data_IF_547825255124
#
_entry.id   IF_547825255124
#
_cell.length_a   1.000
_cell.length_b   1.000
_cell.length_c   1.000
_cell.angle_alpha   90.00
_cell.angle_beta   90.00
_cell.angle_gamma   90.00
#
_symmetry.space_group_name_H-M   'P 1'
#
loop_
_entity.id
_entity.type
_entity.pdbx_description
1 polymer ?
#
# COMPACT_ATOMS: atom_id res chain seq x y z
N UNK A 1 36.95 -3.97 -15.93
CA UNK A 1 36.23 -4.47 -15.05
C UNK A 1 35.62 -3.78 -13.72
N UNK A 2 34.63 -3.66 -14.11
CA UNK A 2 33.59 -2.58 -13.11
C UNK A 2 32.93 -3.62 -11.86
N UNK A 3 33.89 -2.77 -10.44
CA UNK A 3 33.12 -3.84 -9.07
C UNK A 3 31.79 -3.91 -9.51
N UNK A 4 31.99 -5.42 -8.59
CA UNK A 4 30.49 -5.64 -8.58
C UNK A 4 29.56 -4.83 -7.34
N UNK A 5 30.28 -4.30 -6.87
CA UNK A 5 29.61 -3.27 -5.86
C UNK A 5 29.37 -1.51 -6.48
N UNK A 6 29.90 -1.29 -7.59
CA UNK A 6 29.53 -0.05 -8.43
C UNK A 6 28.61 -0.25 -9.29
N UNK A 7 28.12 -1.64 -10.22
CA UNK A 7 27.56 -2.52 -10.88
C UNK A 7 25.88 -1.84 -9.93
N UNK A 8 25.89 -2.38 -8.54
CA UNK A 8 24.67 -2.44 -7.35
C UNK A 8 24.71 -1.13 -7.54
N UNK A 9 24.88 0.22 -7.14
CA UNK A 9 25.09 1.13 -6.65
C UNK A 9 24.52 1.91 -7.93
N UNK A 10 24.90 1.67 -9.51
CA UNK A 10 23.93 2.05 -10.26
C UNK A 10 23.09 1.39 -10.79
N UNK A 11 22.72 0.23 -10.53
CA UNK A 11 21.48 -0.27 -10.61
C UNK A 11 20.42 0.40 -9.02
N UNK A 12 20.99 0.47 -8.20
CA UNK A 12 19.83 1.07 -7.05
C UNK A 12 20.03 2.42 -7.76
N UNK A 13 20.60 3.65 -8.41
CA UNK A 13 20.46 4.71 -9.06
C UNK A 13 19.31 5.09 -10.13
N UNK A 14 19.40 4.32 -10.65
CA UNK A 14 18.29 3.59 -12.04
C UNK A 14 17.17 3.78 -11.34
N UNK A 15 17.16 2.67 -10.68
CA UNK A 15 15.83 2.24 -9.91
C UNK A 15 15.24 3.20 -9.24
N UNK A 16 15.82 4.32 -8.20
CA UNK A 16 15.57 5.32 -7.90
C UNK A 16 15.27 6.75 -8.78
N UNK A 17 15.70 6.40 -9.74
CA UNK A 17 15.47 7.73 -10.90
C UNK A 17 13.76 6.87 -11.53
N UNK A 18 13.30 5.75 -11.44
CA UNK A 18 12.24 5.46 -12.17
C UNK A 18 11.42 5.46 -10.78
N UNK A 19 11.45 5.34 -10.25
CA UNK A 19 10.65 5.62 -8.91
C UNK A 19 10.63 7.73 -8.72
N UNK A 20 11.33 8.15 -9.13
CA UNK A 20 11.21 9.67 -8.86
C UNK A 20 10.71 10.31 -10.25
N UNK A 21 10.89 9.19 -11.32
CA UNK A 21 10.28 10.32 -12.80
C UNK A 21 8.43 9.89 -12.52
N UNK A 22 8.33 8.24 -11.74
CA UNK A 22 6.46 8.01 -11.48
C UNK A 22 6.21 8.42 -10.45
N UNK A 23 6.79 9.11 -9.59
CA UNK A 23 6.46 9.94 -8.08
C UNK A 23 6.31 11.21 -7.95
N UNK A 24 5.17 11.62 -7.18
CA UNK A 24 4.69 12.88 -6.99
C UNK A 24 5.38 13.59 -6.12
N UNK A 25 5.46 14.57 -5.36
CA UNK A 25 6.24 15.56 -4.88
C UNK A 25 4.69 15.97 -4.63
N UNK A 26 4.43 15.33 -3.14
CA UNK A 26 3.02 15.97 -2.53
C UNK A 26 3.16 16.92 -1.56
N UNK A 27 4.38 16.87 -0.92
CA UNK A 27 3.87 17.54 0.09
C UNK A 27 5.97 18.28 0.11
N UNK A 28 6.04 19.51 0.37
CA UNK A 28 7.35 20.18 0.60
C UNK A 28 7.63 20.43 2.42
N UNK A 29 8.46 19.88 2.67
CA UNK A 29 8.50 20.90 4.33
C UNK A 29 9.10 21.95 4.35
N UNK A 30 8.80 22.96 4.31
CA UNK A 30 9.59 24.52 4.60
C UNK A 30 10.54 24.59 5.38
N UNK A 31 10.51 23.67 6.76
CA UNK A 31 11.13 23.42 7.76
C UNK A 31 12.61 22.75 7.66
N UNK A 32 12.35 22.23 6.61
CA UNK A 32 13.75 20.89 6.35
C UNK A 32 13.84 20.49 4.88
N UNK A 33 14.40 21.64 4.10
CA UNK A 33 14.63 21.56 2.71
C UNK A 33 14.02 20.32 1.95
N UNK A 34 13.55 19.53 1.79
CA UNK A 34 13.25 18.49 1.63
C UNK A 34 12.01 17.89 1.21
N UNK A 35 11.62 17.19 -0.08
CA UNK A 35 10.78 16.60 -0.29
C UNK A 35 10.14 15.48 -0.32
N UNK A 36 8.72 15.03 0.19
CA UNK A 36 8.25 13.51 0.69
C UNK A 36 7.55 13.71 -0.34
N UNK A 37 8.26 12.45 -0.96
CA UNK A 37 7.74 11.54 -2.63
C UNK A 37 6.66 10.23 -1.76
N UNK A 38 5.43 10.38 -2.38
CA UNK A 38 5.09 9.38 -2.36
C UNK A 38 4.91 8.53 -4.14
N UNK A 39 5.14 6.95 -3.56
CA UNK A 39 5.43 6.34 -5.30
C UNK A 39 4.51 4.93 -5.22
N UNK A 40 3.22 4.83 -4.23
CA UNK A 40 2.49 4.63 -4.62
C UNK A 40 1.24 4.84 -3.35
N UNK A 41 0.43 4.01 -3.48
CA UNK A 41 -0.69 3.98 -1.61
C UNK A 41 -0.85 2.31 -1.54
N UNK A 42 -1.53 2.16 -0.29
CA UNK A 42 -2.27 0.81 -0.09
C UNK A 42 -3.65 0.95 0.33
N UNK A 43 -4.50 0.44 0.26
CA UNK A 43 -5.45 0.14 0.60
C UNK A 43 -5.93 -1.21 1.82
N UNK A 44 -6.57 -0.72 2.64
CA UNK A 44 -6.35 -2.07 3.68
C UNK A 44 -8.12 -1.88 4.11
N UNK A 45 -8.99 -2.66 3.79
CA UNK A 45 -10.58 -3.20 4.10
C UNK A 45 -10.47 -4.02 5.42
N UNK A 46 -11.23 -3.74 6.27
CA UNK A 46 -11.41 -4.56 7.73
C UNK A 46 -12.74 -5.35 8.01
N UNK A 47 -12.85 -6.21 8.60
CA UNK A 47 -13.79 -7.01 8.67
C UNK A 47 -13.71 -7.56 10.05
N UNK A 48 -14.71 -7.74 10.93
CA UNK A 48 -15.08 -8.74 12.09
C UNK A 48 -15.01 -9.98 11.36
N UNK A 49 -13.47 -10.90 11.45
CA UNK A 49 -13.38 -12.18 10.73
C UNK A 49 -14.25 -13.03 11.40
N UNK A 50 -14.76 -13.06 12.66
CA UNK A 50 -15.89 -14.29 13.20
C UNK A 50 -17.04 -13.81 12.74
N UNK A 51 -17.79 -12.67 12.42
CA UNK A 51 -18.99 -12.39 12.29
C UNK A 51 -19.10 -12.93 10.69
N UNK A 52 -19.81 -14.24 10.13
CA UNK A 52 -20.31 -14.25 9.06
C UNK A 52 -20.26 -13.18 8.02
N UNK A 53 -21.29 -12.72 8.24
CA UNK A 53 -21.88 -11.62 7.10
C UNK A 53 -20.99 -10.43 7.05
N UNK A 54 -20.28 -9.78 8.06
CA UNK A 54 -18.94 -9.08 7.21
C UNK A 54 -17.80 -10.04 6.77
N UNK A 55 -17.45 -10.87 7.05
CA UNK A 55 -16.57 -11.59 6.49
C UNK A 55 -17.08 -11.91 5.00
N UNK A 56 -18.34 -12.14 4.95
CA UNK A 56 -18.51 -12.20 3.53
C UNK A 56 -18.92 -11.27 2.39
N UNK A 57 -19.09 -10.53 3.09
CA UNK A 57 -19.33 -9.10 2.29
C UNK A 57 -17.60 -8.80 1.85
N UNK A 58 -16.76 -8.86 2.73
CA UNK A 58 -15.48 -8.34 2.62
C UNK A 58 -15.08 -9.53 1.36
N UNK A 59 -15.12 -10.88 1.84
CA UNK A 59 -14.76 -11.10 0.44
C UNK A 59 -15.53 -11.19 -1.18
N UNK A 60 -16.71 -10.97 -0.86
CA UNK A 60 -17.73 -10.48 -1.99
C UNK A 60 -16.92 -9.20 -2.74
N UNK A 61 -17.00 -7.94 -2.00
CA UNK A 61 -15.79 -6.65 -2.36
C UNK A 61 -14.48 -7.00 -2.56
N UNK A 62 -13.49 -7.98 -2.22
CA UNK A 62 -12.47 -8.08 -2.83
C UNK A 62 -12.50 -8.73 -4.22
N UNK A 63 -13.46 -9.61 -4.37
CA UNK A 63 -13.71 -10.75 -6.08
C UNK A 63 -14.27 -9.19 -7.04
N UNK A 64 -15.13 -8.34 -6.21
CA UNK A 64 -15.59 -7.62 -7.06
C UNK A 64 -14.57 -6.52 -7.42
N UNK A 65 -14.03 -6.16 -6.75
CA UNK A 65 -12.65 -5.55 -6.99
C UNK A 65 -11.46 -6.05 -8.12
N UNK A 66 -11.27 -7.42 -7.50
CA UNK A 66 -10.37 -8.03 -7.89
C UNK A 66 -10.68 -8.12 -9.86
N UNK A 67 -12.19 -8.39 -9.85
CA UNK A 67 -12.93 -8.32 -11.65
C UNK A 67 -12.70 -7.10 -12.11
N UNK A 68 -13.68 -6.28 -11.08
CA UNK A 68 -13.18 -4.49 -11.76
C UNK A 68 -11.89 -3.93 -12.20
N UNK A 69 -10.69 -4.33 -11.66
CA UNK A 69 -9.48 -3.49 -12.15
C UNK A 69 -8.42 -4.53 -12.31
N UNK A 70 -8.98 -5.72 -12.82
CA UNK A 70 -8.17 -6.96 -13.20
C UNK A 70 -6.68 -7.07 -12.69
N UNK A 71 -7.14 -7.36 -11.31
CA UNK A 71 -5.78 -7.38 -10.51
C UNK A 71 -5.22 -8.89 -10.52
N UNK A 72 -3.83 -8.58 -11.04
CA UNK A 72 -2.99 -9.86 -10.89
C UNK A 72 -2.58 -10.25 -9.85
N UNK A 73 -2.32 -11.61 -9.43
CA UNK A 73 -1.46 -12.01 -8.44
C UNK A 73 -0.27 -11.80 -8.02
N UNK A 74 0.21 -11.37 -6.94
CA UNK A 74 1.55 -11.09 -7.03
C UNK A 74 2.87 -11.55 -6.39
N UNK A 75 2.52 -13.04 -5.71
CA UNK A 75 2.20 -13.73 -5.10
C UNK A 75 3.38 -13.37 -3.80
N UNK A 76 2.70 -11.85 -3.30
CA UNK A 76 2.91 -11.71 -1.82
C UNK A 76 4.21 -10.86 -2.46
N UNK A 77 4.75 -10.71 -3.67
CA UNK A 77 5.88 -9.44 -4.31
C UNK A 77 5.34 -8.39 -4.15
N UNK A 78 4.20 -7.38 -3.62
CA UNK A 78 3.44 -6.22 -3.52
C UNK A 78 4.03 -5.11 -2.52
N UNK A 79 5.02 -5.52 -1.61
CA UNK A 79 5.52 -4.82 -1.06
C UNK A 79 5.99 -3.43 -0.92
N UNK A 80 6.73 -3.32 -2.17
CA UNK A 80 7.64 -2.45 -2.22
C UNK A 80 7.40 -1.08 -3.36
N UNK A 81 6.91 -2.51 -4.66
CA UNK A 81 6.67 -2.12 -6.21
C UNK A 81 5.72 -3.13 -6.59
N UNK A 82 5.05 -3.27 -7.32
CA UNK A 82 4.06 -3.52 -8.50
C UNK A 82 3.94 -3.05 -9.51
N UNK A 83 4.12 -3.67 -10.69
CA UNK A 83 3.46 -2.92 -12.39
C UNK A 83 2.14 -2.19 -12.28
N UNK A 84 1.54 -3.10 -11.68
CA UNK A 84 -0.15 -2.76 -11.76
C UNK A 84 -0.81 -3.32 -10.26
N UNK A 85 -2.18 -2.56 -9.90
CA UNK A 85 -2.76 -2.94 -8.97
C UNK A 85 -2.32 -4.44 -8.63
N UNK A 86 -2.37 -4.67 -6.99
CA UNK A 86 -1.81 -6.18 -7.09
C UNK A 86 -2.03 -6.67 -5.43
N UNK A 87 -2.76 -7.93 -5.19
CA UNK A 87 -3.25 -8.34 -3.65
C UNK A 87 -2.60 -9.12 -3.07
N UNK A 88 -2.82 -9.03 -1.81
CA UNK A 88 -2.23 -9.98 -0.40
C UNK A 88 -2.99 -10.51 -0.57
N UNK A 89 -3.12 -11.68 0.31
CA UNK A 89 -4.01 -12.85 0.86
C UNK A 89 -4.66 -12.08 1.99
N UNK A 90 -5.92 -12.93 2.20
CA UNK A 90 -6.58 -12.41 3.05
C UNK A 90 -6.34 -12.84 4.55
N UNK A 91 -6.21 -11.73 5.12
CA UNK A 91 -6.13 -11.97 6.53
C UNK A 91 -7.70 -12.23 7.61
N UNK A 92 -7.73 -13.55 7.77
CA UNK A 92 -8.53 -13.88 9.00
C UNK A 92 -8.35 -13.96 10.44
N UNK A 93 -7.39 -13.26 10.51
CA UNK A 93 -6.46 -12.42 11.99
C UNK A 93 -5.87 -11.20 11.91
N UNK A 94 -5.68 -10.98 13.31
CA UNK A 94 -4.79 -9.66 12.97
C UNK A 94 -2.96 -10.09 13.04
N UNK A 95 -2.90 -9.39 11.88
CA UNK A 95 -1.55 -9.29 11.18
C UNK A 95 -0.69 -7.98 10.83
N UNK A 96 0.73 -7.91 11.67
CA UNK A 96 1.19 -6.34 11.53
C UNK A 96 0.50 -5.53 12.16
N UNK A 97 0.25 -4.25 11.67
CA UNK A 97 -0.32 -3.25 12.41
C UNK A 97 -1.91 -3.07 12.44
N UNK A 98 -2.63 -4.11 11.63
CA UNK A 98 -3.39 -4.50 11.25
C UNK A 98 -4.70 -5.30 12.54
N UNK A 99 -5.35 -4.60 13.25
CA UNK A 99 -5.96 -4.87 14.24
C UNK A 99 -7.10 -6.18 14.65
N UNK A 100 -7.72 -6.37 13.21
CA UNK A 100 -8.65 -7.19 12.98
C UNK A 100 -8.44 -7.86 11.73
N UNK A 101 -9.19 -8.78 11.28
CA UNK A 101 -8.89 -9.41 10.00
C UNK A 101 -9.42 -8.28 8.69
N UNK A 102 -8.59 -8.32 7.85
CA UNK A 102 -8.32 -7.65 6.52
C UNK A 102 -7.84 -8.26 5.16
N UNK A 103 -8.24 -7.29 4.56
CA UNK A 103 -7.25 -8.01 3.14
C UNK A 103 -6.87 -6.57 2.50
N UNK A 104 -5.58 -6.43 1.69
CA UNK A 104 -4.73 -5.50 1.18
C UNK A 104 -4.92 -5.30 -0.20
N UNK A 105 -4.61 -4.39 -1.00
CA UNK A 105 -4.16 -3.94 -2.58
C UNK A 105 -2.82 -2.67 -2.28
N UNK A 106 -2.24 -3.26 -3.28
CA UNK A 106 -1.09 -2.02 -3.40
C UNK A 106 -1.42 -1.48 -4.67
N UNK A 107 -1.57 0.15 -5.14
CA UNK A 107 -1.89 0.83 -6.02
C UNK A 107 -1.14 1.45 -6.05
N UNK A 108 -0.57 1.52 -7.70
CA UNK A 108 0.36 2.35 -8.51
C UNK A 108 -0.63 3.93 -8.01
N UNK A 109 0.21 5.13 -8.74
CA UNK A 109 -0.16 6.21 -8.58
C UNK A 109 -1.37 6.78 -9.77
N UNK A 110 -1.40 6.00 -10.80
CA UNK A 110 -1.95 6.28 -11.58
C UNK A 110 -2.97 5.51 -11.60
N UNK A 111 -3.60 4.40 -10.81
CA UNK A 111 -4.58 4.13 -10.31
C UNK A 111 -5.15 4.53 -8.83
N UNK A 112 -5.12 5.40 -8.43
CA UNK A 112 -5.45 5.69 -7.25
C UNK A 112 -6.58 6.56 -7.50
N UNK A 113 -7.01 7.34 -8.46
CA UNK A 113 -8.13 7.95 -8.11
C UNK A 113 -9.65 7.41 -8.78
N UNK A 114 -8.99 5.95 -9.78
CA UNK A 114 -10.14 5.56 -10.14
C UNK A 114 -10.44 4.21 -9.04
N UNK A 115 -9.35 3.49 -8.10
CA UNK A 115 -9.68 2.62 -7.37
C UNK A 115 -10.15 3.29 -6.12
N UNK A 116 -9.68 4.64 -5.27
CA UNK A 116 -9.89 4.95 -4.32
C UNK A 116 -11.72 5.85 -4.41
N UNK A 117 -12.13 6.01 -5.90
CA UNK A 117 -13.23 6.76 -6.08
C UNK A 117 -14.58 5.18 -6.19
N UNK A 118 -13.95 4.22 -6.72
CA UNK A 118 -14.79 3.08 -6.68
C UNK A 118 -15.39 2.30 -5.33
N UNK A 119 -13.94 2.35 -4.65
CA UNK A 119 -14.22 1.75 -3.10
C UNK A 119 -14.98 2.42 -2.49
N UNK A 120 -14.67 4.08 -2.07
CA UNK A 120 -15.74 4.78 -1.66
C UNK A 120 -16.95 5.08 -1.93
N UNK A 121 -17.37 4.08 -3.02
CA UNK A 121 -19.04 4.05 -3.06
C UNK A 121 -19.32 2.54 -3.37
N UNK A 122 -18.61 1.51 -3.17
CA UNK A 122 -18.83 -0.03 -3.25
C UNK A 122 -18.78 -0.92 -1.93
N UNK A 123 -17.81 0.45 -1.02
CA UNK A 123 -17.50 -0.25 0.48
C UNK A 123 -18.30 -1.21 1.39
N UNK A 124 -19.70 -0.52 0.87
CA UNK A 124 -20.90 -1.59 1.58
C UNK A 124 -20.78 -0.89 3.06
N UNK A 125 -20.82 -1.85 4.45
CA UNK A 125 -20.50 -2.26 5.44
C UNK A 125 -18.94 -1.78 6.25
N UNK A 126 -18.49 -1.77 5.53
CA UNK A 126 -16.50 -2.23 5.94
C UNK A 126 -15.99 -1.29 6.12
N UNK A 127 -15.25 -0.72 6.78
CA UNK A 127 -14.02 0.40 7.07
C UNK A 127 -12.85 0.09 6.50
N UNK A 128 -12.18 1.10 5.79
CA UNK A 128 -11.34 1.24 5.09
C UNK A 128 -10.07 2.42 5.47
N UNK A 129 -8.80 1.71 5.62
CA UNK A 129 -7.80 2.94 5.62
C UNK A 129 -7.00 2.59 3.82
N UNK A 130 -6.76 4.00 3.88
CA UNK A 130 -6.21 4.09 2.84
C UNK A 130 -4.77 5.16 3.28
N UNK A 131 -3.73 4.76 2.76
CA UNK A 131 -2.11 5.15 3.12
C UNK A 131 -1.11 5.46 1.98
N UNK A 132 -0.37 6.37 1.69
CA UNK A 132 1.11 6.44 0.88
C UNK A 132 1.73 5.72 1.26
N UNK A 133 2.62 5.64 0.04
CA UNK A 133 4.01 5.17 0.65
C UNK A 133 5.04 5.80 0.27
N UNK A 134 5.92 6.08 1.22
CA UNK A 134 6.66 7.19 1.60
C UNK A 134 8.46 6.91 2.13
N UNK A 135 8.16 5.67 2.14
CA UNK A 135 9.33 4.99 2.88
C UNK A 135 9.44 5.19 4.26
N UNK A 136 8.15 5.66 4.69
CA UNK A 136 8.43 5.97 6.58
C UNK A 136 7.12 5.22 6.73
N UNK A 137 6.75 3.76 6.85
CA UNK A 137 5.96 3.00 7.06
C UNK A 137 4.67 3.56 8.63
N UNK A 138 5.62 4.05 9.38
CA UNK A 138 4.58 4.64 10.50
C UNK A 138 4.01 5.43 10.58
N UNK A 139 4.66 6.73 9.74
CA UNK A 139 4.24 7.84 9.74
C UNK A 139 2.57 7.91 8.39
N UNK A 140 3.05 7.11 7.61
CA UNK A 140 2.50 6.76 6.45
C UNK A 140 1.01 6.33 6.92
N UNK A 141 0.90 5.23 7.84
CA UNK A 141 -0.04 4.52 8.52
C UNK A 141 -0.90 5.84 9.48
N UNK A 142 -0.37 5.96 10.38
CA UNK A 142 -0.34 6.64 11.49
C UNK A 142 -0.99 8.26 11.09
N UNK A 143 -0.43 9.16 10.46
CA UNK A 143 -0.49 10.26 10.15
C UNK A 143 -1.15 10.35 8.93
N UNK A 144 -0.68 10.01 7.57
CA UNK A 144 -0.45 10.59 6.06
C UNK A 144 -2.05 9.47 5.65
N UNK A 145 -2.15 8.66 6.63
CA UNK A 145 -3.83 7.86 5.97
C UNK A 145 -4.51 8.78 6.31
N UNK A 146 -5.67 8.32 5.70
CA UNK A 146 -7.01 8.96 5.37
C UNK A 146 -8.15 7.19 5.94
N UNK A 147 -9.14 7.30 6.04
CA UNK A 147 -10.11 6.58 6.31
C UNK A 147 -11.43 6.65 5.86
N UNK A 148 -12.13 5.74 5.19
CA UNK A 148 -13.29 5.79 4.72
C UNK A 148 -14.35 4.82 5.43
N UNK A 149 -15.00 5.82 6.94
CA UNK A 149 -16.29 5.34 7.63
C UNK A 149 -15.00 5.27 8.74
N UNK A 150 -15.20 4.18 9.91
CA UNK A 150 -14.66 4.52 11.05
C UNK A 150 -13.40 4.19 11.13
N UNK A 151 -12.38 4.99 11.90
CA UNK A 151 -11.09 4.34 11.77
C UNK A 151 -10.95 3.59 13.21
N UNK A 152 -9.88 2.64 12.88
CA UNK A 152 -9.35 1.50 13.75
C UNK A 152 -8.42 1.70 14.36
N UNK A 153 -8.09 1.42 15.66
CA UNK A 153 -6.87 1.82 16.22
C UNK A 153 -5.43 0.80 16.06
N UNK A 154 -4.56 1.19 14.76
CA UNK A 154 -3.47 0.71 14.42
C UNK A 154 -2.73 0.46 15.49
N UNK A 155 -1.56 -0.57 15.41
CA UNK A 155 -0.71 -0.82 16.15
C UNK A 155 0.30 -0.40 15.57
N UNK A 156 1.05 0.71 15.84
CA UNK A 156 2.31 1.55 15.63
C UNK A 156 3.74 0.71 15.64
N UNK A 157 3.69 0.11 16.65
CA UNK A 157 4.84 -0.18 17.11
C UNK A 157 5.69 -1.53 16.11
N UNK A 158 4.27 -2.73 15.63
CA UNK A 158 4.86 -3.43 14.31
C UNK A 158 5.53 -2.56 12.65
N UNK A 159 5.49 -1.11 12.92
CA UNK A 159 5.29 -0.33 11.59
C UNK A 159 7.50 0.40 12.21
N UNK A 160 7.92 0.30 11.15
CA UNK A 160 9.30 0.72 11.28
C UNK A 160 9.31 1.97 10.91
N UNK A 161 10.51 2.96 11.71
CA UNK A 161 9.88 4.43 11.22
C UNK A 161 10.95 4.85 9.96
N UNK A 162 11.50 3.74 9.53
CA UNK A 162 12.06 3.84 7.96
C UNK A 162 11.99 2.78 7.36
N UNK A 163 11.30 2.41 6.18
CA UNK A 163 11.71 1.03 4.91
C UNK A 163 11.76 1.96 3.78
N UNK A 164 13.45 1.71 3.41
CA UNK A 164 13.55 2.32 1.86
C UNK A 164 12.48 1.28 0.88
N UNK A 165 11.87 1.86 -0.20
CA UNK A 165 11.42 0.88 -1.43
C UNK A 165 12.43 -0.51 -1.92
N UNK A 166 12.44 -1.25 -1.66
CA UNK A 166 13.02 -2.51 -1.90
C UNK A 166 12.95 -2.56 -3.31
N UNK A 167 13.82 -2.27 -3.87
CA UNK A 167 14.07 -2.17 -5.52
C UNK A 167 14.63 -3.18 -5.92
N UNK A 168 14.36 -4.55 -5.76
CA UNK A 168 15.43 -5.64 -6.25
C UNK A 168 14.42 -6.42 -7.38
N UNK A 169 14.27 -6.44 -8.51
CA UNK A 169 14.05 -7.20 -9.71
C UNK A 169 14.78 -8.59 -8.92
N UNK A 170 14.15 -9.40 -8.71
CA UNK A 170 14.28 -10.88 -8.91
C UNK A 170 14.18 -11.25 -10.46
N UNK A 171 14.94 -11.12 -11.32
CA UNK A 171 14.77 -11.85 -12.62
C UNK A 171 13.64 -13.06 -13.03
#
# INVERSE_FOLDING_TARGET
>A
MISHERWLKDRQNKNMLIIREQSTVLRQDASVNNETIYYSYHIHVYFLQYNKNLTAEAITLREQFIKQFNVIDCNDQCETWCPSICHWDLNMQPIGPHPIGSWGIYLPLEDFTSAVSWISINHGNLTILVHPNSGYPKIDHLTNAFWIKTQLPLDGDQLSDYAPPNITRTN
#
